data_IF_312381271451
#
_entry.id   IF_312381271451
#
_cell.length_a   1.000
_cell.length_b   1.000
_cell.length_c   1.000
_cell.angle_alpha   90.00
_cell.angle_beta   90.00
_cell.angle_gamma   90.00
#
_symmetry.space_group_name_H-M   'P 1'
#
loop_
_entity.id
_entity.type
_entity.pdbx_description
1 polymer ?
#
# COMPACT_ATOMS: atom_id res chain seq x y z
N UNK A 1 5.80 6.36 -11.90
CA UNK A 1 6.33 7.79 -10.96
C UNK A 1 5.67 7.29 -9.57
N UNK A 2 6.97 7.04 -8.81
CA UNK A 2 6.12 6.60 -7.27
C UNK A 2 5.60 8.57 -6.28
N UNK A 3 4.89 8.40 -6.07
CA UNK A 3 4.51 9.70 -4.79
C UNK A 3 4.81 9.36 -3.62
N UNK A 4 5.58 10.22 -3.20
CA UNK A 4 6.30 9.98 -1.56
C UNK A 4 5.81 11.39 -1.24
N UNK A 5 6.01 10.94 0.31
CA UNK A 5 5.92 11.68 1.51
C UNK A 5 6.89 11.88 2.55
N UNK A 6 7.43 13.28 3.30
CA UNK A 6 8.20 13.73 4.07
C UNK A 6 7.78 12.90 5.28
N UNK A 7 8.31 11.63 5.89
CA UNK A 7 7.89 11.67 7.18
C UNK A 7 8.12 12.55 8.60
N UNK A 8 8.47 13.68 8.06
CA UNK A 8 9.28 14.52 9.33
C UNK A 8 8.30 16.19 8.83
N UNK A 9 7.77 16.30 7.69
CA UNK A 9 6.85 17.31 7.73
C UNK A 9 5.95 17.73 6.54
N UNK A 10 5.58 16.18 6.33
CA UNK A 10 4.48 15.81 5.65
C UNK A 10 4.40 16.01 4.26
N UNK A 11 5.01 16.59 3.46
CA UNK A 11 5.67 17.48 2.18
C UNK A 11 5.48 15.79 1.17
N UNK A 12 4.48 16.03 0.22
CA UNK A 12 4.47 15.23 -0.67
C UNK A 12 5.02 15.62 -2.61
N UNK A 13 5.79 14.79 -2.64
CA UNK A 13 6.20 14.91 -4.42
C UNK A 13 6.41 13.96 -5.05
N UNK A 14 7.19 14.05 -5.83
CA UNK A 14 6.98 12.78 -7.12
C UNK A 14 8.12 12.46 -7.66
N UNK A 15 9.05 11.29 -7.04
CA UNK A 15 10.19 11.01 -7.03
C UNK A 15 10.26 10.51 -8.39
N UNK A 16 11.58 10.50 -9.72
CA UNK A 16 11.59 10.01 -10.80
C UNK A 16 12.40 8.79 -10.85
N UNK A 17 13.39 8.66 -9.41
CA UNK A 17 14.87 8.03 -8.99
C UNK A 17 13.72 6.65 -8.34
N UNK A 18 14.50 5.37 -8.58
CA UNK A 18 14.10 4.60 -7.45
C UNK A 18 15.14 4.50 -6.34
N UNK A 19 16.10 5.26 -6.06
CA UNK A 19 16.75 5.24 -5.02
C UNK A 19 16.12 4.96 -3.50
N UNK A 20 17.16 4.42 -2.71
CA UNK A 20 16.86 4.64 -1.31
C UNK A 20 16.65 5.21 -0.44
N UNK A 21 17.91 6.28 -0.69
CA UNK A 21 17.80 7.64 0.05
C UNK A 21 17.43 8.46 -0.59
N UNK A 22 16.67 9.61 -0.16
CA UNK A 22 15.47 10.60 -0.59
C UNK A 22 16.00 11.87 0.62
N UNK A 23 16.33 12.78 -0.18
CA UNK A 23 16.15 14.40 0.81
C UNK A 23 14.76 14.60 0.31
N UNK A 24 14.27 15.32 1.39
CA UNK A 24 12.84 15.85 1.30
C UNK A 24 13.18 17.77 0.49
N UNK A 25 12.58 18.27 -0.64
CA UNK A 25 12.95 19.19 -1.08
C UNK A 25 12.04 20.33 -0.32
N UNK A 26 11.29 19.69 0.94
CA UNK A 26 10.96 21.18 1.41
C UNK A 26 11.83 21.23 2.99
N UNK A 27 11.66 20.37 3.41
CA UNK A 27 12.50 20.17 5.20
C UNK A 27 13.80 19.92 4.72
N UNK A 28 14.64 19.37 3.84
CA UNK A 28 15.95 18.84 3.40
C UNK A 28 16.51 17.86 4.04
N UNK A 29 15.58 17.20 4.68
CA UNK A 29 15.72 15.65 5.70
C UNK A 29 16.00 14.97 4.93
N UNK A 30 17.01 14.63 4.88
CA UNK A 30 17.55 12.45 4.55
C UNK A 30 17.10 11.45 5.22
N UNK A 31 16.54 11.16 4.32
CA UNK A 31 15.61 9.80 4.88
C UNK A 31 16.23 8.48 4.06
N UNK A 32 16.29 7.27 4.51
CA UNK A 32 15.51 6.00 3.75
C UNK A 32 14.68 5.55 3.57
N UNK A 33 14.03 5.31 2.47
CA UNK A 33 12.90 4.17 2.09
C UNK A 33 12.94 2.85 1.64
N UNK A 34 12.85 1.93 2.72
CA UNK A 34 12.64 0.84 2.19
C UNK A 34 11.40 0.48 1.21
N UNK A 35 11.90 -0.38 0.08
CA UNK A 35 10.98 -0.50 -1.03
C UNK A 35 10.11 -1.90 0.15
N UNK A 36 8.57 -1.30 -0.14
CA UNK A 36 8.05 -2.18 0.48
C UNK A 36 7.52 -3.18 -0.77
N UNK A 37 8.30 -4.83 -0.73
CA UNK A 37 7.91 -5.58 -1.33
C UNK A 37 6.05 -5.99 -0.98
N UNK A 38 5.58 -5.54 -2.66
CA UNK A 38 4.53 -5.32 -2.41
C UNK A 38 4.00 -6.99 -2.19
N UNK A 39 3.75 -7.08 -0.63
CA UNK A 39 3.28 -8.56 -0.21
C UNK A 39 2.38 -9.23 -1.21
N UNK A 40 2.67 -10.37 -1.03
CA UNK A 40 1.91 -11.45 -1.73
C UNK A 40 0.31 -11.62 -1.81
N UNK A 41 0.16 -11.47 -2.67
CA UNK A 41 -1.55 -11.63 -2.84
C UNK A 41 -2.02 -13.28 -2.52
N UNK A 42 -2.39 -13.03 -0.72
CA UNK A 42 -2.93 -14.46 -0.47
C UNK A 42 -4.05 -14.39 -0.85
N UNK A 43 -4.49 -15.04 -1.51
CA UNK A 43 -5.81 -15.38 -2.02
C UNK A 43 -6.91 -16.01 -1.11
N UNK A 44 -7.59 -15.39 -0.34
CA UNK A 44 -8.30 -16.14 0.78
C UNK A 44 -9.58 -16.39 -0.13
N UNK A 45 -9.23 -17.65 -0.69
CA UNK A 45 -10.49 -18.72 -1.21
C UNK A 45 -11.59 -18.63 -0.55
N UNK A 46 -12.41 -17.83 -0.63
CA UNK A 46 -13.91 -17.48 -0.08
C UNK A 46 -14.50 -18.78 0.25
N UNK A 47 -14.81 -19.60 0.78
CA UNK A 47 -15.95 -21.27 0.73
C UNK A 47 -16.97 -20.50 0.92
N UNK A 48 -18.01 -20.56 -0.35
CA UNK A 48 -19.37 -20.41 -0.37
C UNK A 48 -20.27 -21.62 0.59
N UNK A 49 -20.25 -21.30 2.22
CA UNK A 49 -21.51 -21.86 3.00
C UNK A 49 -22.39 -21.29 3.17
N UNK A 50 -23.82 -21.67 2.49
CA UNK A 50 -25.09 -21.49 3.01
C UNK A 50 -25.62 -20.51 2.60
N UNK A 51 -26.80 -20.57 1.60
CA UNK A 51 -27.89 -20.04 2.12
C UNK A 51 -29.01 -20.27 0.57
N UNK A 52 -28.96 -21.21 0.31
CA UNK A 52 -30.55 -21.47 0.07
C UNK A 52 -31.57 -22.09 0.99
N UNK A 53 -32.10 -21.36 1.88
CA UNK A 53 -33.21 -22.19 2.21
C UNK A 53 -34.45 -21.93 1.45
N UNK A 54 -34.33 -23.09 1.11
CA UNK A 54 -35.72 -23.24 0.23
C UNK A 54 -36.44 -24.73 0.82
N UNK A 55 -36.33 -24.99 2.14
CA UNK A 55 -37.32 -25.50 2.88
C UNK A 55 -38.47 -24.95 3.99
N UNK A 56 -38.51 -23.82 3.46
CA UNK A 56 -39.87 -23.02 3.40
C UNK A 56 -41.23 -22.73 2.53
N UNK A 57 -41.26 -23.79 1.27
CA UNK A 57 -42.20 -23.53 0.58
C UNK A 57 -42.63 -24.52 -0.17
N UNK A 58 -42.79 -26.08 1.02
CA UNK A 58 -43.78 -27.67 0.51
C UNK A 58 -44.13 -27.25 1.93
#
# INVERSE_FOLDING_TARGET
MKKENCPFCGHRWIRKSSESMIECPNCRTEYFIQPRHEDEESVEEEETIADEFEERNL
#
